data_IF_964298464580
#
_entry.id   IF_964298464580
#
_cell.length_a   1.000
_cell.length_b   1.000
_cell.length_c   1.000
_cell.angle_alpha   90.00
_cell.angle_beta   90.00
_cell.angle_gamma   90.00
#
_symmetry.space_group_name_H-M   'P 1'
#
loop_
_entity.id
_entity.type
_entity.pdbx_description
1 polymer ?
#
# COMPACT_ATOMS: atom_id res chain seq x y z
N UNK A 1 13.94 12.86 0.76
CA UNK A 1 12.19 13.35 1.17
C UNK A 1 12.56 13.32 3.18
N UNK A 2 12.41 14.30 4.14
CA UNK A 2 12.14 13.95 5.42
C UNK A 2 10.66 13.86 5.64
N UNK A 3 10.45 13.03 6.53
CA UNK A 3 9.39 12.45 7.41
C UNK A 3 8.35 13.17 7.25
N UNK A 4 8.79 14.23 8.33
CA UNK A 4 7.43 15.91 8.70
C UNK A 4 7.51 16.01 6.89
N UNK A 5 7.77 16.65 6.26
CA UNK A 5 7.73 16.87 4.53
C UNK A 5 7.06 15.86 4.01
N UNK A 6 7.00 14.70 4.23
CA UNK A 6 6.70 13.41 3.32
C UNK A 6 4.90 13.59 4.27
N UNK A 7 4.68 13.84 5.56
CA UNK A 7 3.54 13.59 6.31
C UNK A 7 2.86 14.54 5.47
N UNK A 8 3.56 16.36 5.82
CA UNK A 8 3.23 17.34 5.21
C UNK A 8 2.02 17.50 3.93
N UNK A 9 3.01 16.51 2.92
CA UNK A 9 2.74 16.68 1.51
C UNK A 9 1.50 15.71 0.73
N UNK A 10 1.67 14.51 1.52
CA UNK A 10 1.33 13.08 1.15
C UNK A 10 -0.02 13.28 0.93
N UNK A 11 -0.75 13.02 -0.68
CA UNK A 11 -1.91 12.84 -1.15
C UNK A 11 -2.45 11.49 -1.71
N UNK A 12 -3.56 11.31 -1.73
CA UNK A 12 -4.27 10.09 -2.72
C UNK A 12 -4.03 10.50 -3.45
N UNK A 13 -3.87 9.73 -4.32
CA UNK A 13 -3.79 10.04 -5.85
C UNK A 13 -4.78 8.50 -6.87
N UNK A 14 -5.15 9.21 -7.33
CA UNK A 14 -6.27 8.64 -8.18
C UNK A 14 -6.16 8.13 -9.88
N UNK A 15 -5.13 8.95 -10.66
CA UNK A 15 -4.66 9.08 -11.96
C UNK A 15 -3.22 8.24 -11.95
N UNK A 16 -3.05 7.58 -12.46
CA UNK A 16 -1.20 6.78 -12.38
C UNK A 16 -0.93 6.84 -14.36
N UNK A 17 0.33 7.20 -13.60
CA UNK A 17 1.59 7.09 -15.12
C UNK A 17 1.16 5.71 -15.45
N UNK A 18 1.02 5.57 -16.81
CA UNK A 18 1.53 4.61 -17.59
C UNK A 18 3.30 4.16 -17.25
N UNK A 19 3.80 3.98 -16.45
CA UNK A 19 5.05 3.56 -16.19
C UNK A 19 5.53 2.68 -15.22
N UNK A 20 6.39 1.69 -15.30
CA UNK A 20 6.69 0.52 -14.19
C UNK A 20 7.32 1.20 -12.52
N UNK A 21 6.80 0.75 -11.68
CA UNK A 21 8.35 1.20 -10.76
C UNK A 21 9.20 -0.14 -10.53
N UNK A 22 10.18 0.91 -10.20
CA UNK A 22 11.83 -0.21 -9.83
C UNK A 22 11.07 -1.17 -8.70
N UNK A 23 11.56 -2.91 -9.56
CA UNK A 23 11.67 -3.72 -8.06
C UNK A 23 11.72 -3.28 -6.65
N UNK A 24 13.19 -2.73 -6.57
CA UNK A 24 13.96 -2.22 -5.66
C UNK A 24 12.61 -1.40 -4.97
N UNK A 25 12.52 -0.68 -5.57
CA UNK A 25 11.59 0.56 -4.89
C UNK A 25 9.77 -0.62 -4.23
N UNK A 26 9.56 -1.58 -4.88
CA UNK A 26 8.65 -1.80 -4.76
C UNK A 26 8.89 -2.60 -3.47
N UNK A 27 10.28 -3.29 -3.21
CA UNK A 27 10.76 -3.48 -1.97
C UNK A 27 10.59 -3.31 -0.60
N UNK A 28 11.41 -1.61 -1.30
CA UNK A 28 11.07 -1.19 0.31
C UNK A 28 10.56 -0.33 0.84
N UNK A 29 9.24 -0.25 -0.41
CA UNK A 29 7.59 -0.26 0.09
C UNK A 29 7.07 -1.44 1.08
N UNK A 30 6.95 -2.32 0.81
CA UNK A 30 6.86 -3.57 1.33
C UNK A 30 7.78 -3.90 3.05
N UNK A 31 8.99 -3.46 2.53
CA UNK A 31 9.94 -3.61 3.64
C UNK A 31 9.34 -2.72 4.73
N UNK A 32 9.54 -1.42 4.62
CA UNK A 32 9.08 -0.47 5.95
C UNK A 32 7.23 -0.86 6.13
N UNK A 33 6.72 -1.94 5.50
CA UNK A 33 5.33 -2.12 6.40
C UNK A 33 5.62 -3.73 7.45
N UNK A 34 6.18 -4.40 6.51
CA UNK A 34 7.23 -5.43 7.62
C UNK A 34 7.42 -4.98 9.08
N UNK A 35 8.69 -3.72 8.49
CA UNK A 35 8.84 -3.22 9.99
C UNK A 35 8.13 -2.40 10.93
N UNK A 36 7.26 -1.94 10.47
CA UNK A 36 6.10 -1.82 11.28
C UNK A 36 5.99 -2.14 12.51
N UNK A 37 5.55 -1.16 13.64
CA UNK A 37 5.28 -1.92 14.81
C UNK A 37 4.08 -1.92 15.40
N UNK A 38 3.49 -3.58 15.73
CA UNK A 38 2.39 -3.92 15.92
C UNK A 38 2.54 -4.22 17.74
N UNK A 39 0.91 -4.44 18.06
CA UNK A 39 0.57 -4.59 19.08
C UNK A 39 0.98 -5.91 19.61
N UNK A 40 2.11 -5.77 20.74
CA UNK A 40 2.59 -7.07 21.52
C UNK A 40 3.48 -7.65 19.85
N UNK A 41 4.19 -7.38 19.40
CA UNK A 41 4.86 -7.94 17.81
C UNK A 41 4.19 -8.74 17.25
N UNK A 42 3.02 -8.74 17.14
CA UNK A 42 2.31 -9.89 17.00
C UNK A 42 1.98 -10.17 15.16
N UNK A 43 2.33 -8.67 14.39
CA UNK A 43 2.61 -8.58 13.02
C UNK A 43 1.02 -9.50 12.04
N UNK A 44 -0.04 -8.88 12.67
CA UNK A 44 -1.22 -9.65 12.15
C UNK A 44 -1.82 -9.53 10.78
N UNK A 45 -0.74 -9.14 9.90
CA UNK A 45 -0.81 -9.15 8.54
C UNK A 45 -0.05 -9.92 7.73
N UNK A 46 -0.43 -10.05 6.36
CA UNK A 46 0.39 -10.72 5.23
C UNK A 46 0.04 -9.18 3.87
N UNK A 47 0.99 -9.31 3.54
CA UNK A 47 1.06 -8.35 2.13
C UNK A 47 1.29 -9.13 0.88
N UNK A 48 0.36 -8.91 -0.12
CA UNK A 48 0.35 -9.52 -1.23
C UNK A 48 0.78 -8.32 -2.53
N UNK A 49 1.76 -8.62 -2.89
CA UNK A 49 2.12 -7.84 -4.50
C UNK A 49 1.31 -8.13 -5.55
N UNK A 50 0.72 -7.41 -6.29
CA UNK A 50 0.03 -7.27 -7.60
C UNK A 50 0.27 -6.70 -8.26
N UNK A 51 0.95 -7.44 -9.38
CA UNK A 51 1.83 -6.25 -10.51
C UNK A 51 1.77 -7.11 -11.97
N UNK A 52 0.61 -8.22 -12.38
CA UNK A 52 0.05 -8.78 -13.10
C UNK A 52 -1.16 -7.76 -13.55
N UNK A 53 -0.72 -7.20 -14.87
CA UNK A 53 -1.84 -6.28 -15.66
C UNK A 53 -3.47 -6.81 -15.95
N UNK A 54 -3.31 -7.84 -15.94
CA UNK A 54 -4.41 -8.88 -15.98
C UNK A 54 -5.14 -8.54 -14.57
N UNK A 55 -4.62 -9.31 -13.74
CA UNK A 55 -5.15 -8.99 -12.50
C UNK A 55 -5.44 -7.67 -11.96
N UNK A 56 -4.95 -6.89 -12.00
CA UNK A 56 -5.01 -5.60 -11.91
C UNK A 56 -6.15 -4.96 -12.24
N UNK A 57 -6.02 -5.22 -13.49
CA UNK A 57 -7.93 -4.93 -13.85
C UNK A 57 -8.85 -6.01 -13.50
N UNK A 58 -8.93 -7.35 -13.17
CA UNK A 58 -9.91 -7.81 -12.18
C UNK A 58 -10.19 -7.49 -10.96
N UNK A 59 -8.90 -6.87 -10.35
CA UNK A 59 -8.76 -6.24 -8.92
C UNK A 59 -9.78 -4.96 -8.58
N UNK A 60 -9.77 -4.25 -9.77
CA UNK A 60 -9.85 -2.62 -10.20
C UNK A 60 -11.62 -2.90 -10.53
N UNK A 61 -11.94 -4.09 -11.05
CA UNK A 61 -13.66 -4.33 -11.27
C UNK A 61 -14.19 -4.70 -10.16
N UNK A 62 -13.31 -5.09 -8.84
CA UNK A 62 -14.66 -5.46 -7.97
C UNK A 62 -14.10 -4.42 -6.37
N UNK A 63 -13.05 -3.49 -6.65
CA UNK A 63 -12.72 -2.87 -5.50
C UNK A 63 -13.66 -1.58 -5.63
N UNK A 64 -14.57 -0.73 -4.36
CA UNK A 64 -14.97 -0.10 -4.60
C UNK A 64 -14.70 1.06 -3.25
N UNK A 65 -14.27 2.28 -3.55
CA UNK A 65 -14.30 2.82 -4.40
C UNK A 65 -12.75 2.28 -5.11
N UNK A 66 -12.68 2.01 -6.46
CA UNK A 66 -11.40 2.30 -6.93
C UNK A 66 -10.82 1.50 -8.19
N UNK A 67 -11.93 1.56 -9.59
CA UNK A 67 -11.13 1.81 -10.74
C UNK A 67 -10.65 1.99 -11.56
N UNK A 68 -9.66 2.87 -10.48
CA UNK A 68 -8.20 3.54 -10.78
C UNK A 68 -7.24 2.12 -10.66
N UNK A 69 -7.75 0.83 -9.47
CA UNK A 69 -6.80 0.23 -9.63
C UNK A 69 -6.09 -0.37 -10.77
N UNK A 70 -6.99 -0.62 -12.16
CA UNK A 70 -6.82 -1.21 -13.26
C UNK A 70 -5.51 -0.46 -13.77
N UNK A 71 -5.31 0.57 -13.39
CA UNK A 71 -4.13 1.60 -13.93
C UNK A 71 -2.78 1.65 -13.34
N UNK A 72 -2.99 1.50 -12.10
CA UNK A 72 -1.51 0.96 -11.11
C UNK A 72 -0.26 0.02 -11.93
N UNK A 73 0.45 0.90 -11.58
CA UNK A 73 1.93 -0.15 -11.73
C UNK A 73 1.97 -1.62 -10.97
N UNK A 74 1.05 -1.12 -9.52
CA UNK A 74 0.99 -2.33 -8.76
C UNK A 74 -0.28 -2.02 -7.94
N UNK A 75 -0.54 -3.31 -7.03
CA UNK A 75 -1.10 -3.00 -6.13
C UNK A 75 -0.88 -3.82 -4.71
N UNK A 76 -1.14 -3.36 -3.76
CA UNK A 76 -0.53 -4.25 -2.33
C UNK A 76 -1.54 -4.14 -1.58
N UNK A 77 -2.26 -6.17 -1.72
CA UNK A 77 -3.54 -6.46 -0.75
C UNK A 77 -3.04 -6.62 0.47
N UNK A 78 -3.54 -5.83 1.61
CA UNK A 78 -3.54 -6.27 2.74
C UNK A 78 -4.71 -7.01 3.26
N UNK A 79 -4.05 -8.28 4.14
CA UNK A 79 -4.73 -9.40 4.36
C UNK A 79 -4.67 -9.27 5.95
N UNK A 80 -5.61 -9.51 7.26
CA UNK A 80 -5.16 -9.00 8.16
C UNK A 80 -5.67 -10.56 8.69
N UNK A 81 -5.13 -10.78 10.19
CA UNK A 81 -5.51 -12.08 11.03
C UNK A 81 -7.40 -11.81 11.65
N UNK A 82 -8.26 -12.06 11.51
CA UNK A 82 -9.52 -11.93 12.00
C UNK A 82 -9.34 -12.05 13.52
N UNK A 83 -8.50 -13.01 14.16
CA UNK A 83 -8.76 -13.05 15.43
C UNK A 83 -8.26 -12.67 16.19
N UNK A 84 -6.89 -11.23 15.54
CA UNK A 84 -6.35 -10.41 16.40
C UNK A 84 -6.88 -9.26 16.96
N UNK A 85 -7.50 -9.16 18.05
CA UNK A 85 -8.09 -7.55 18.44
C UNK A 85 -7.70 -6.48 17.71
N UNK A 86 -6.20 -6.32 17.26
CA UNK A 86 -5.67 -4.87 16.80
C UNK A 86 -5.08 -5.17 15.75
N UNK A 87 -5.84 -6.05 14.62
CA UNK A 87 -5.56 -6.50 13.17
C UNK A 87 -5.30 -5.59 12.34
N UNK A 88 -6.75 -4.77 12.26
CA UNK A 88 -6.77 -3.59 11.52
C UNK A 88 -5.93 -2.54 12.48
N UNK A 89 -5.87 -1.98 13.09
CA UNK A 89 -4.75 -0.95 13.93
C UNK A 89 -3.82 -0.80 13.76
N UNK A 90 -3.34 -2.19 13.56
CA UNK A 90 -2.01 -2.65 13.41
C UNK A 90 -1.33 -2.27 11.75
N UNK A 91 -2.56 -3.19 10.78
CA UNK A 91 -2.48 -2.95 9.26
C UNK A 91 -2.72 -2.03 8.80
N UNK A 92 -3.72 -1.21 9.93
CA UNK A 92 -3.20 0.66 8.99
C UNK A 92 -2.10 1.67 9.35
N UNK A 93 -1.44 1.25 10.07
CA UNK A 93 -0.03 1.74 10.89
C UNK A 93 0.76 1.47 9.68
N UNK A 94 0.41 -0.31 9.16
CA UNK A 94 1.93 -0.70 8.21
C UNK A 94 1.59 -0.46 6.61
N UNK A 95 0.28 0.09 6.31
CA UNK A 95 -0.19 1.22 5.07
C UNK A 95 0.28 2.13 4.93
N UNK A 96 -0.03 3.18 6.27
CA UNK A 96 0.92 4.33 6.21
C UNK A 96 2.39 4.70 5.58
N UNK A 97 2.57 3.53 6.53
CA UNK A 97 4.30 3.30 6.30
C UNK A 97 4.60 3.00 4.71
N UNK A 98 3.70 2.25 4.18
CA UNK A 98 3.86 2.70 2.49
C UNK A 98 3.89 3.64 1.91
N UNK A 99 2.42 4.14 2.27
CA UNK A 99 1.84 5.37 1.75
C UNK A 99 3.41 6.82 1.76
N UNK A 100 3.71 6.62 2.57
CA UNK A 100 4.74 7.78 3.38
C UNK A 100 5.89 7.09 2.51
N UNK A 101 6.24 5.94 2.05
CA UNK A 101 8.05 5.51 1.61
C UNK A 101 8.12 5.57 0.64
N UNK A 102 6.50 5.31 -0.59
CA UNK A 102 6.37 5.29 -1.17
C UNK A 102 6.39 6.99 -2.10
N UNK A 103 5.65 7.84 -1.31
CA UNK A 103 5.44 9.12 -1.60
C UNK A 103 6.84 10.08 -1.36
N UNK A 104 7.80 9.41 -0.30
CA UNK A 104 9.09 10.05 -0.24
C UNK A 104 10.07 9.76 -2.11
N UNK A 105 9.80 8.83 -2.55
CA UNK A 105 10.44 8.08 -3.57
C UNK A 105 9.44 8.50 -4.76
N UNK A 106 8.78 9.84 -4.77
CA UNK A 106 8.11 10.42 -5.80
C UNK A 106 6.98 8.84 -6.42
N UNK A 107 6.51 8.37 -5.63
CA UNK A 107 5.63 7.46 -5.61
C UNK A 107 3.91 7.96 -5.27
N UNK A 108 3.02 7.95 -6.04
CA UNK A 108 1.72 8.51 -5.65
C UNK A 108 0.86 6.94 -5.24
N UNK A 109 0.21 7.31 -4.29
CA UNK A 109 -0.73 5.72 -3.88
C UNK A 109 -2.21 6.39 -3.49
N UNK A 110 -2.93 5.04 -3.21
CA UNK A 110 -4.37 5.64 -2.79
C UNK A 110 -4.83 4.10 -2.16
N UNK A 111 -5.22 4.28 -0.77
CA UNK A 111 -5.97 3.55 -0.19
C UNK A 111 -6.98 3.25 -0.43
N UNK A 112 -7.43 2.06 -0.87
CA UNK A 112 -9.03 1.54 -1.45
C UNK A 112 -9.47 0.30 -0.98
N UNK A 113 -11.07 0.07 -0.70
CA UNK A 113 -11.03 -1.35 -0.85
C UNK A 113 -12.15 -1.37 0.93
N UNK A 114 -13.19 -2.69 0.74
CA UNK A 114 -13.96 -2.92 1.73
C UNK A 114 -13.60 -4.27 1.62
#
# INVERSE_FOLDING_TARGET
MEVYEAICTVLAVREFQSKPVPDNAIHRIIESARLTASSMNRQPWNFIVVNNRDTLIKLGSVVTPGPYTAQAAFAVAVAIDKSSPFGISDASRAIQSMVLTAWSEGIGSNWTGW
#
